data_IF_496326160289
#
_entry.id   IF_496326160289
#
_cell.length_a   1.000
_cell.length_b   1.000
_cell.length_c   1.000
_cell.angle_alpha   90.00
_cell.angle_beta   90.00
_cell.angle_gamma   90.00
#
_symmetry.space_group_name_H-M   'P 1'
#
loop_
_entity.id
_entity.type
_entity.pdbx_description
1 polymer ?
#
# COMPACT_ATOMS: atom_id res chain seq x y z
N UNK A 1 -15.65 -9.60 4.48
CA UNK A 1 -14.95 -10.52 3.45
C UNK A 1 -14.87 -11.85 4.11
N UNK A 2 -15.15 -12.53 4.07
CA UNK A 2 -14.96 -14.25 4.47
C UNK A 2 -13.66 -14.92 3.77
N UNK A 3 -12.22 -14.78 4.76
CA UNK A 3 -11.25 -15.21 4.54
C UNK A 3 -11.16 -16.47 4.91
N UNK A 4 -11.87 -17.86 5.59
CA UNK A 4 -11.96 -19.13 6.12
C UNK A 4 -10.90 -19.98 5.65
N UNK A 5 -10.99 -19.91 4.09
CA UNK A 5 -10.19 -20.67 3.06
C UNK A 5 -8.79 -19.92 2.71
N UNK A 6 -8.67 -18.99 3.48
CA UNK A 6 -7.31 -18.43 2.87
C UNK A 6 -6.01 -19.32 3.24
N UNK A 7 -5.19 -19.58 2.06
CA UNK A 7 -3.60 -20.66 2.42
C UNK A 7 -2.82 -19.98 2.86
N UNK A 8 -2.34 -19.94 4.09
CA UNK A 8 -0.67 -19.57 4.71
C UNK A 8 0.08 -18.99 3.48
N UNK A 9 0.73 -18.18 3.31
CA UNK A 9 1.46 -17.42 1.98
C UNK A 9 0.46 -16.58 1.09
N UNK A 10 -0.26 -16.77 1.16
CA UNK A 10 -1.57 -15.93 -0.43
C UNK A 10 -1.05 -14.77 0.03
N UNK A 11 -1.33 -13.97 -1.22
CA UNK A 11 -1.11 -12.38 -0.99
C UNK A 11 -2.41 -11.91 -1.27
N UNK A 12 -2.62 -11.07 -0.07
CA UNK A 12 -3.80 -10.21 0.06
C UNK A 12 -3.53 -8.78 -0.01
N UNK A 13 -3.66 -7.88 -1.69
CA UNK A 13 -3.52 -6.55 -1.76
C UNK A 13 -4.50 -5.59 -1.45
N UNK A 14 -4.46 -5.06 -0.99
CA UNK A 14 -5.41 -3.96 -0.72
C UNK A 14 -5.65 -2.46 -0.97
N UNK A 15 -5.95 -1.58 -2.16
CA UNK A 15 -5.84 -0.87 -2.60
C UNK A 15 -5.90 0.87 -1.86
N UNK A 16 -6.56 -0.17 -0.51
CA UNK A 16 -6.57 1.42 0.06
C UNK A 16 -5.52 1.75 1.22
N UNK A 17 -5.23 3.06 0.96
CA UNK A 17 -4.13 3.77 2.04
C UNK A 17 -4.34 4.35 3.13
N UNK A 18 -5.94 4.53 3.50
CA UNK A 18 -5.92 5.19 4.62
C UNK A 18 -7.26 4.52 5.01
N UNK A 19 -7.15 3.82 6.24
CA UNK A 19 -5.86 3.53 6.92
C UNK A 19 -5.42 2.06 6.07
N UNK A 20 -3.60 2.73 6.55
CA UNK A 20 -2.80 1.44 5.76
C UNK A 20 -3.18 -0.12 6.06
N UNK A 21 -3.69 -0.04 7.42
CA UNK A 21 -4.36 -1.47 7.51
C UNK A 21 -5.63 -1.34 7.66
N UNK A 22 -6.24 -2.00 6.94
CA UNK A 22 -7.31 -2.08 6.85
C UNK A 22 -8.14 -3.72 7.69
N UNK A 23 -9.00 -4.08 7.75
CA UNK A 23 -9.68 -4.70 8.05
C UNK A 23 -9.50 -5.81 7.66
N UNK A 24 -9.62 -6.05 6.21
CA UNK A 24 -9.29 -6.99 4.77
C UNK A 24 -7.75 -7.34 5.42
N UNK A 25 -6.53 -6.73 5.46
CA UNK A 25 -5.37 -6.69 5.28
C UNK A 25 -5.37 -7.29 7.18
N UNK A 26 -6.00 -6.83 8.30
CA UNK A 26 -6.00 -7.26 9.43
C UNK A 26 -6.20 -8.70 9.75
N UNK A 27 -7.04 -9.26 8.79
CA UNK A 27 -8.06 -10.38 9.08
C UNK A 27 -7.00 -11.76 8.05
N UNK A 28 -6.66 -10.85 6.93
CA UNK A 28 -5.65 -11.92 6.23
C UNK A 28 -4.20 -12.34 7.30
N UNK A 29 -3.50 -11.32 7.82
CA UNK A 29 -2.57 -11.35 8.41
C UNK A 29 -3.00 -12.04 9.39
N UNK A 30 -3.68 -12.27 10.39
CA UNK A 30 -3.99 -13.03 11.39
C UNK A 30 -4.73 -14.98 10.85
N UNK A 31 -4.52 -15.12 9.11
CA UNK A 31 -4.37 -16.26 8.77
C UNK A 31 -3.04 -16.52 8.03
N UNK A 32 -2.27 -16.00 7.98
CA UNK A 32 -1.23 -15.80 7.70
C UNK A 32 -0.53 -15.75 6.12
N UNK A 33 -1.78 -14.96 5.81
CA UNK A 33 -1.41 -14.63 4.11
C UNK A 33 -0.16 -12.78 4.68
N UNK A 34 0.10 -12.61 3.32
CA UNK A 34 1.00 -11.78 3.11
C UNK A 34 0.26 -10.39 2.40
N UNK A 35 0.91 -9.38 3.37
CA UNK A 35 -0.17 -8.01 3.00
C UNK A 35 0.89 -7.32 1.72
N UNK A 36 0.05 -6.94 1.00
CA UNK A 36 0.43 -5.64 0.40
C UNK A 36 -0.64 -4.55 0.48
N UNK A 37 -0.27 -3.51 0.67
CA UNK A 37 -0.62 -2.23 1.42
C UNK A 37 -1.21 -0.91 0.27
N UNK A 38 -2.23 -0.36 0.08
CA UNK A 38 -2.37 0.64 -1.17
C UNK A 38 -1.21 1.51 -1.41
N UNK A 39 -0.54 1.44 -0.34
CA UNK A 39 0.60 3.11 -0.31
C UNK A 39 1.58 2.91 -1.52
N UNK A 40 1.50 1.57 -1.97
CA UNK A 40 2.50 1.13 -3.13
C UNK A 40 2.34 1.91 -4.36
N UNK A 41 0.57 1.44 -4.31
CA UNK A 41 0.39 1.46 -5.69
C UNK A 41 -0.14 3.52 -5.80
N UNK A 42 -0.74 3.67 -4.90
CA UNK A 42 -0.66 5.04 -4.91
C UNK A 42 0.86 5.90 -4.91
N UNK A 43 1.81 5.84 -4.64
CA UNK A 43 3.20 6.10 -4.98
C UNK A 43 3.73 5.95 -6.67
N UNK A 44 3.79 4.82 -6.32
CA UNK A 44 4.16 4.21 -8.59
C UNK A 44 2.85 4.62 -9.55
N UNK A 45 2.02 5.08 -9.16
CA UNK A 45 1.00 5.46 -10.17
C UNK A 45 1.22 6.89 -10.22
N UNK A 46 1.66 7.65 -9.41
CA UNK A 46 2.17 9.23 -9.34
C UNK A 46 3.17 9.15 -10.10
N UNK A 47 4.01 8.45 -10.40
CA UNK A 47 5.45 9.04 -11.14
C UNK A 47 5.23 8.82 -12.99
N UNK A 48 4.82 8.06 -13.71
CA UNK A 48 4.51 9.01 -14.48
C UNK A 48 3.85 10.10 -14.85
N UNK A 49 2.85 10.79 -13.48
CA UNK A 49 1.96 11.93 -13.60
C UNK A 49 3.28 12.96 -13.39
N UNK A 50 4.24 13.00 -12.74
CA UNK A 50 5.26 13.86 -11.93
C UNK A 50 6.52 13.73 -13.52
N UNK A 51 6.45 13.19 -14.41
CA UNK A 51 7.35 12.58 -15.04
C UNK A 51 6.59 13.83 -16.56
N UNK A 52 5.51 13.79 -16.44
CA UNK A 52 5.08 14.21 -17.25
C UNK A 52 4.53 15.72 -17.08
N UNK A 53 4.16 16.07 -15.89
CA UNK A 53 3.86 17.58 -15.88
C UNK A 53 4.82 18.28 -14.98
N UNK A 54 6.05 17.41 -14.56
CA UNK A 54 6.97 18.42 -13.72
C UNK A 54 8.61 18.00 -14.32
N UNK A 55 8.51 17.03 -15.20
CA UNK A 55 10.03 16.57 -15.76
C UNK A 55 10.36 16.12 -14.83
N UNK A 56 9.96 15.63 -13.96
CA UNK A 56 10.88 14.29 -12.89
C UNK A 56 9.94 13.25 -12.66
N UNK A 57 11.96 12.51 -13.29
CA UNK A 57 11.11 11.00 -12.96
C UNK A 57 11.20 10.17 -11.45
N UNK A 58 10.64 11.12 -10.15
CA UNK A 58 10.37 10.57 -9.14
C UNK A 58 10.56 9.05 -8.98
N UNK A 59 11.86 8.18 -8.12
CA UNK A 59 11.82 6.83 -8.23
C UNK A 59 11.01 6.81 -6.19
N UNK A 60 10.21 5.99 -6.09
CA UNK A 60 9.65 5.11 -5.21
C UNK A 60 10.76 4.78 -4.00
N UNK A 61 11.08 5.45 -3.23
CA UNK A 61 12.14 5.03 -2.46
C UNK A 61 11.73 4.89 -0.75
N UNK A 62 12.49 3.90 -0.09
CA UNK A 62 11.71 3.95 1.41
C UNK A 62 11.66 4.99 2.23
N UNK A 63 12.37 6.25 1.68
CA UNK A 63 12.46 7.16 2.97
C UNK A 63 10.87 8.03 2.14
N UNK A 64 10.93 8.44 0.96
CA UNK A 64 9.67 8.68 0.04
C UNK A 64 8.54 8.29 0.74
N UNK A 65 8.39 7.05 1.18
CA UNK A 65 7.29 6.25 1.53
C UNK A 65 6.97 6.62 3.27
N UNK A 66 7.90 5.90 3.67
CA UNK A 66 8.15 7.26 5.10
C UNK A 66 7.34 8.38 5.22
N UNK A 67 7.85 9.52 4.31
CA UNK A 67 7.26 10.63 4.55
C UNK A 67 6.24 10.87 4.19
N UNK A 68 5.11 10.12 3.55
CA UNK A 68 3.81 10.13 3.03
C UNK A 68 3.23 9.03 3.85
N UNK A 69 4.05 7.76 4.52
CA UNK A 69 3.02 7.40 5.58
C UNK A 69 3.04 8.30 6.81
N UNK A 70 4.02 8.93 7.27
CA UNK A 70 3.99 10.14 8.52
C UNK A 70 2.67 10.82 8.10
N UNK A 71 2.74 11.70 6.99
CA UNK A 71 1.44 12.47 6.64
C UNK A 71 0.27 11.86 6.62
N UNK A 72 0.14 10.81 6.26
CA UNK A 72 -1.39 10.08 6.30
C UNK A 72 -1.59 10.06 7.70
N UNK A 73 -0.77 9.32 8.38
CA UNK A 73 -1.24 9.20 9.76
C UNK A 73 -1.00 10.29 10.85
N UNK A 74 -0.91 11.48 10.01
CA UNK A 74 -1.21 12.33 11.01
C UNK A 74 -2.40 13.59 10.52
N UNK A 75 -3.36 13.11 9.61
CA UNK A 75 -4.40 13.26 9.02
C UNK A 75 -5.93 12.48 9.32
#
# INVERSE_FOLDING_TARGET
MDLSTLRPGTIVDDINYVPLKTALLAEAERRGGILVDGLGMLLHQATPGFARWFGVDPQVTPALRRLIETDILQA
#
